data_IF_113885238751
#
_entry.id   IF_113885238751
#
_cell.length_a   1.000
_cell.length_b   1.000
_cell.length_c   1.000
_cell.angle_alpha   90.00
_cell.angle_beta   90.00
_cell.angle_gamma   90.00
#
_symmetry.space_group_name_H-M   'P 1'
#
loop_
_entity.id
_entity.type
_entity.pdbx_description
1 polymer ?
#
# COMPACT_ATOMS: atom_id res chain seq x y z
N UNK A 1 -17.35 5.51 14.11
CA UNK A 1 -16.32 5.73 12.90
C UNK A 1 -15.37 6.42 13.66
N UNK A 2 -14.44 6.90 13.49
CA UNK A 2 -13.10 8.07 14.38
C UNK A 2 -13.29 9.26 13.66
N UNK A 3 -13.65 10.35 14.52
CA UNK A 3 -13.47 11.72 13.66
C UNK A 3 -11.86 12.14 13.15
N UNK A 4 -10.72 11.44 13.55
CA UNK A 4 -9.27 11.56 13.08
C UNK A 4 -9.18 11.08 11.94
N UNK A 5 -10.19 9.57 11.29
CA UNK A 5 -10.12 9.01 10.19
C UNK A 5 -11.03 10.12 8.89
N UNK A 6 -11.79 11.02 9.11
CA UNK A 6 -12.61 12.00 8.30
C UNK A 6 -11.68 13.13 8.19
N UNK A 7 -10.84 13.30 9.45
CA UNK A 7 -9.76 14.62 8.89
C UNK A 7 -9.59 14.40 7.86
N UNK A 8 -8.46 13.18 8.50
CA UNK A 8 -7.30 12.84 7.76
C UNK A 8 -7.89 12.84 6.21
N UNK A 9 -8.77 12.37 5.79
CA UNK A 9 -8.72 12.19 4.55
C UNK A 9 -9.73 13.58 3.93
N UNK A 10 -9.90 14.21 4.54
CA UNK A 10 -10.80 15.40 3.78
C UNK A 10 -9.10 16.16 3.77
N UNK A 11 -8.63 16.48 4.57
CA UNK A 11 -7.35 17.30 4.43
C UNK A 11 -5.77 17.17 3.83
N UNK A 12 -6.06 15.49 3.77
CA UNK A 12 -4.75 15.53 3.18
C UNK A 12 -4.66 15.78 1.20
N UNK A 13 -3.91 16.19 0.90
CA UNK A 13 -4.24 15.85 -0.37
C UNK A 13 -4.14 14.72 -1.26
N UNK A 14 -5.03 14.75 -2.28
CA UNK A 14 -5.49 13.11 -2.94
C UNK A 14 -4.24 12.52 -3.76
N UNK A 15 -4.00 11.56 -3.01
CA UNK A 15 -2.41 10.95 -3.51
C UNK A 15 -3.09 9.98 -4.88
N UNK A 16 -3.34 10.28 -5.86
CA UNK A 16 -3.56 8.87 -7.11
C UNK A 16 -2.47 8.50 -7.49
N UNK A 17 -2.43 7.17 -7.69
CA UNK A 17 -1.37 6.32 -8.50
C UNK A 17 -1.90 5.70 -9.76
N UNK A 18 -0.65 6.62 -10.52
CA UNK A 18 -0.99 6.77 -11.70
C UNK A 18 -0.76 5.76 -12.43
N UNK A 19 0.26 4.90 -12.29
CA UNK A 19 1.22 3.59 -12.99
C UNK A 19 0.91 2.44 -12.67
N UNK A 20 0.37 2.17 -11.33
CA UNK A 20 0.00 1.27 -10.65
C UNK A 20 -1.50 0.24 -10.82
N UNK A 21 -1.66 -0.46 -11.38
CA UNK A 21 -3.50 -1.36 -11.68
C UNK A 21 -3.42 -1.89 -10.58
N UNK A 22 -2.69 -2.64 -10.17
CA UNK A 22 -2.86 -3.87 -8.86
C UNK A 22 -2.42 -3.71 -7.52
N UNK A 23 -2.67 -4.01 -6.45
CA UNK A 23 -1.87 -4.17 -5.67
C UNK A 23 -2.47 -5.69 -4.97
N UNK A 24 -1.61 -6.37 -4.62
CA UNK A 24 -1.48 -7.66 -3.87
C UNK A 24 -0.54 -7.74 -2.71
N UNK A 25 -1.36 -7.71 -1.67
CA UNK A 25 -0.60 -8.24 0.40
C UNK A 25 -0.45 -9.32 0.09
N UNK A 26 0.58 -9.77 0.68
CA UNK A 26 1.29 -11.46 0.83
C UNK A 26 1.59 -10.87 2.62
N UNK A 27 1.15 -11.00 3.87
CA UNK A 27 1.40 -10.72 5.20
C UNK A 27 1.09 -12.17 6.20
N UNK A 28 1.41 -12.06 6.82
CA UNK A 28 1.01 -12.89 8.53
C UNK A 28 0.36 -12.06 9.22
N UNK A 29 -0.37 -12.33 10.23
CA UNK A 29 -1.29 -11.93 11.33
C UNK A 29 -0.46 -11.30 12.03
N UNK A 30 0.93 -11.28 12.39
CA UNK A 30 1.73 -10.94 13.37
C UNK A 30 2.54 -9.55 12.94
N UNK A 31 2.74 -9.02 12.04
CA UNK A 31 3.47 -8.00 11.38
C UNK A 31 2.59 -6.76 11.61
N UNK A 32 3.13 -6.36 12.90
CA UNK A 32 3.04 -5.22 13.15
C UNK A 32 2.79 -3.73 12.46
N UNK A 33 3.62 -4.02 11.51
CA UNK A 33 4.28 -2.56 10.28
C UNK A 33 2.86 -2.82 8.95
N UNK A 34 2.04 -4.23 8.68
CA UNK A 34 1.54 -4.28 7.49
C UNK A 34 0.01 -3.62 8.46
N UNK A 35 -0.32 -4.11 9.63
CA UNK A 35 -1.46 -4.03 10.72
C UNK A 35 -1.22 -2.66 10.80
N UNK A 36 -0.62 -2.00 11.12
CA UNK A 36 -0.36 -0.17 11.03
C UNK A 36 -0.75 0.02 9.95
N UNK A 37 -0.01 -0.25 8.84
CA UNK A 37 -0.53 0.31 7.83
C UNK A 37 -2.13 0.07 6.87
N UNK A 38 -2.70 -0.94 7.67
CA UNK A 38 -3.63 -1.35 7.18
C UNK A 38 -5.11 -0.40 7.85
N UNK A 39 -4.22 -0.15 9.53
CA UNK A 39 -5.27 1.03 10.18
C UNK A 39 -5.45 2.46 9.42
N UNK A 40 -4.06 2.83 9.63
CA UNK A 40 -3.90 4.01 9.03
C UNK A 40 -3.68 4.68 7.24
N UNK A 41 -3.11 3.68 6.76
CA UNK A 41 -2.58 4.85 5.02
C UNK A 41 -3.44 3.78 4.48
N UNK A 42 -3.99 2.50 4.83
CA UNK A 42 -4.48 1.89 3.68
C UNK A 42 -5.66 2.53 3.43
N UNK A 43 -6.88 2.75 3.95
CA UNK A 43 -8.03 3.20 4.17
C UNK A 43 -8.09 4.87 3.28
N UNK A 44 -6.90 5.50 3.10
CA UNK A 44 -6.55 6.64 2.20
C UNK A 44 -6.36 6.49 1.25
N UNK A 45 -5.21 5.17 0.86
CA UNK A 45 -5.04 4.91 -0.12
C UNK A 45 -5.46 4.58 -0.79
N UNK A 46 -6.68 3.37 -0.32
CA UNK A 46 -7.95 2.75 -1.12
C UNK A 46 -8.90 4.36 -1.86
N UNK A 47 -9.44 5.29 -0.81
CA UNK A 47 -10.18 5.81 -1.29
C UNK A 47 -10.23 6.64 -2.23
N UNK A 48 -8.34 7.26 -2.18
CA UNK A 48 -7.49 7.96 -3.66
C UNK A 48 -7.81 7.27 -4.66
N UNK A 49 -7.91 5.77 -4.50
CA UNK A 49 -7.67 5.17 -5.58
C UNK A 49 -8.20 3.60 -6.13
N UNK A 50 -9.91 3.89 -6.09
CA UNK A 50 -10.95 3.11 -5.85
C UNK A 50 -10.58 2.25 -7.24
N UNK A 51 -10.11 2.57 -8.08
CA UNK A 51 -10.29 1.77 -9.36
C UNK A 51 -9.13 1.04 -9.29
N UNK A 52 -8.46 0.71 -8.62
CA UNK A 52 -7.64 -0.22 -8.32
C UNK A 52 -7.65 -1.11 -7.45
N UNK A 53 -7.36 -2.94 -7.89
CA UNK A 53 -7.80 -3.94 -6.70
C UNK A 53 -6.70 -3.92 -5.81
N UNK A 54 -7.23 -4.02 -5.01
CA UNK A 54 -6.44 -4.83 -3.66
C UNK A 54 -6.72 -6.35 -3.57
N UNK A 55 -5.75 -7.44 -3.22
CA UNK A 55 -5.87 -8.42 -2.65
C UNK A 55 -5.12 -8.81 -1.24
N UNK A 56 -5.94 -9.22 -0.10
CA UNK A 56 -5.04 -9.43 1.00
C UNK A 56 -5.17 -11.59 1.04
N UNK A 57 -3.57 -11.73 0.87
CA UNK A 57 -3.76 -13.24 1.19
C UNK A 57 -2.73 -13.40 2.28
N UNK A 58 -3.22 -14.39 2.87
CA UNK A 58 -2.64 -14.81 4.57
C UNK A 58 -1.54 -15.68 4.26
N UNK A 59 0.06 -15.46 4.23
CA UNK A 59 1.13 -16.05 4.59
C UNK A 59 1.82 -16.39 6.22
N UNK A 60 2.32 -17.55 5.76
CA UNK A 60 2.64 -18.00 7.61
C UNK A 60 4.28 -18.23 7.97
N UNK A 61 5.00 -17.57 6.78
CA UNK A 61 6.43 -17.53 6.37
C UNK A 61 6.81 -16.34 6.24
N UNK A 62 8.13 -16.13 6.67
CA UNK A 62 9.31 -14.91 6.49
C UNK A 62 8.89 -14.35 4.61
N UNK A 63 8.04 -14.43 3.99
CA UNK A 63 7.92 -14.29 2.95
C UNK A 63 6.56 -13.33 2.56
N UNK A 64 6.65 -12.43 3.36
CA UNK A 64 5.85 -11.40 3.28
C UNK A 64 6.35 -10.06 2.66
N UNK A 65 5.20 -9.84 1.61
CA UNK A 65 5.64 -9.18 0.69
C UNK A 65 3.93 -8.30 -0.04
N UNK A 66 4.66 -7.05 -0.77
CA UNK A 66 3.89 -6.50 -1.75
C UNK A 66 4.18 -6.60 -3.15
N UNK A 67 2.87 -6.80 -3.75
CA UNK A 67 2.95 -7.06 -5.32
C UNK A 67 2.58 -6.00 -5.92
N UNK A 68 2.88 -5.16 -6.79
CA UNK A 68 2.94 -4.09 -7.23
C UNK A 68 2.91 -4.36 -9.18
N UNK A 69 1.38 -4.48 -9.66
CA UNK A 69 1.34 -4.71 -10.72
C UNK A 69 1.04 -3.56 -11.51
N UNK A 70 2.09 -2.59 -12.19
CA UNK A 70 2.12 -1.50 -12.82
C UNK A 70 1.77 -1.75 -14.30
N UNK A 71 1.35 -0.73 -15.39
CA UNK A 71 0.72 -0.97 -16.40
C UNK A 71 1.89 -0.97 -18.15
N UNK A 72 3.84 -0.81 -16.94
CA UNK A 72 4.14 -1.33 -17.62
C UNK A 72 4.39 -2.96 -17.81
N UNK A 73 3.55 -3.51 -17.27
CA UNK A 73 3.26 -4.90 -17.09
C UNK A 73 4.72 -5.72 -16.26
N UNK A 74 5.54 -4.60 -15.50
CA UNK A 74 6.81 -5.08 -14.87
C UNK A 74 6.45 -5.32 -13.05
N UNK A 75 6.11 -6.68 -12.53
CA UNK A 75 5.81 -6.65 -11.48
C UNK A 75 7.34 -6.48 -10.58
N UNK A 76 7.00 -5.78 -9.49
CA UNK A 76 7.43 -5.03 -8.30
C UNK A 76 6.93 -5.67 -7.29
N UNK A 77 8.42 -5.94 -6.07
CA UNK A 77 8.08 -6.80 -5.26
C UNK A 77 8.38 -5.80 -4.26
N UNK A 78 7.65 -5.30 -3.21
CA UNK A 78 8.28 -4.74 -2.36
C UNK A 78 8.25 -6.00 -0.53
N UNK A 79 9.70 -6.21 -0.51
CA UNK A 79 9.94 -7.08 1.10
C UNK A 79 9.80 -6.19 2.07
N UNK A 80 9.02 -6.84 3.00
CA UNK A 80 7.96 -6.52 4.22
C UNK A 80 8.79 -6.68 4.70
N UNK A 81 10.20 -7.35 5.76
CA UNK A 81 10.92 -7.48 6.55
C UNK A 81 12.51 -6.36 6.59
N UNK A 82 12.32 -5.47 5.42
CA UNK A 82 13.65 -4.21 4.85
C UNK A 82 12.34 -2.90 5.54
N UNK A 83 11.40 -3.01 6.16
CA UNK A 83 10.93 -1.88 6.84
C UNK A 83 10.37 -1.59 8.05
N UNK A 84 10.78 -0.83 8.65
CA UNK A 84 10.43 -0.74 9.97
C UNK A 84 9.09 0.29 10.87
N UNK A 85 8.75 0.76 9.85
CA UNK A 85 7.60 1.74 10.34
C UNK A 85 6.62 1.65 8.70
N UNK A 86 5.39 1.34 9.17
CA UNK A 86 4.27 1.35 8.07
C UNK A 86 4.30 2.80 7.16
N UNK A 87 4.46 3.96 7.82
CA UNK A 87 4.63 5.22 6.61
C UNK A 87 5.84 4.79 5.57
N UNK A 88 6.91 4.10 6.02
CA UNK A 88 7.68 3.59 4.99
C UNK A 88 7.36 3.12 3.64
N UNK A 89 6.35 2.35 3.66
CA UNK A 89 5.86 1.53 2.85
C UNK A 89 4.92 2.02 1.51
N UNK A 90 3.96 3.31 2.49
CA UNK A 90 3.23 4.34 2.08
C UNK A 90 3.90 4.92 0.72
N UNK A 91 5.13 5.70 1.64
CA UNK A 91 6.21 5.81 0.68
C UNK A 91 6.65 5.49 -0.45
N UNK A 92 6.82 4.71 -0.14
CA UNK A 92 7.66 3.51 -1.19
C UNK A 92 6.70 3.03 -2.24
N UNK A 93 5.45 2.48 -2.22
CA UNK A 93 4.54 2.81 -3.19
C UNK A 93 4.35 4.03 -4.11
N UNK A 94 4.25 5.04 -3.31
CA UNK A 94 3.77 6.21 -4.40
C UNK A 94 5.25 6.70 -5.18
N UNK A 95 6.55 6.58 -4.28
CA UNK A 95 7.53 6.50 -5.07
C UNK A 95 7.44 5.93 -6.27
N UNK A 96 7.18 4.38 -6.34
CA UNK A 96 7.26 3.24 -7.42
C UNK A 96 6.74 3.60 -8.30
N UNK A 97 5.05 4.15 -7.97
CA UNK A 97 4.36 4.83 -8.86
C UNK A 97 4.98 5.86 -9.70
N UNK A 98 5.51 7.03 -8.84
CA UNK A 98 6.09 7.64 -9.94
C UNK A 98 7.13 7.49 -10.56
N UNK A 99 7.71 6.20 -10.55
CA UNK A 99 8.89 5.75 -11.18
C UNK A 99 8.77 5.12 -12.20
N UNK A 100 7.29 4.55 -11.72
CA UNK A 100 6.57 3.57 -13.30
C UNK A 100 5.56 4.45 -14.22
N UNK A 101 5.58 5.01 -13.45
CA UNK A 101 4.75 6.83 -14.72
C UNK A 101 5.90 7.29 -15.45
N UNK A 102 7.41 7.43 -15.73
CA UNK A 102 7.97 7.97 -16.50
C UNK A 102 8.65 6.79 -17.30
#
# INVERSE_FOLDING_TARGET
MNINRINKIILCSKVELKSIEKIDFYSGATNSVVKDFCAFFFPILKYNNFHIPYTFHHTTDDDEKIVLFPKNKDKHIINLSLYKYSQQIYDRIIFLDKKFSK
#
